data_IF_807828655238
#
_entry.id   IF_807828655238
#
_cell.length_a   1.000
_cell.length_b   1.000
_cell.length_c   1.000
_cell.angle_alpha   90.00
_cell.angle_beta   90.00
_cell.angle_gamma   90.00
#
_symmetry.space_group_name_H-M   'P 1'
#
loop_
_entity.id
_entity.type
_entity.pdbx_description
1 polymer ?
#
# COMPACT_ATOMS: atom_id res chain seq x y z
N UNK A 1 18.01 -11.43 -24.86
CA UNK A 1 17.58 -12.42 -23.94
C UNK A 1 15.73 -12.16 -23.64
N UNK A 2 15.22 -13.29 -23.78
CA UNK A 2 13.49 -12.37 -23.66
C UNK A 2 13.89 -12.43 -21.61
N UNK A 3 13.21 -11.71 -21.42
CA UNK A 3 12.92 -11.16 -19.91
C UNK A 3 12.02 -12.34 -19.27
N UNK A 4 12.62 -12.90 -18.49
CA UNK A 4 11.73 -13.83 -17.54
C UNK A 4 10.62 -13.41 -16.71
N UNK A 5 9.55 -13.46 -17.34
CA UNK A 5 8.79 -12.98 -16.49
C UNK A 5 7.30 -13.98 -16.38
N UNK A 6 6.34 -13.51 -15.09
CA UNK A 6 5.04 -14.64 -15.18
C UNK A 6 3.89 -13.71 -15.09
N UNK A 7 3.03 -14.62 -15.02
CA UNK A 7 1.49 -13.61 -14.53
C UNK A 7 0.99 -15.28 -13.60
N UNK A 8 0.19 -13.94 -12.49
CA UNK A 8 -0.51 -15.05 -11.46
C UNK A 8 -1.80 -13.89 -11.39
N UNK A 9 -2.60 -15.31 -11.64
CA UNK A 9 -4.14 -14.67 -11.67
C UNK A 9 -4.92 -14.74 -10.17
N UNK A 10 -5.75 -13.83 -10.40
CA UNK A 10 -7.29 -14.03 -9.31
C UNK A 10 -6.37 -13.87 -7.98
N UNK A 11 -5.73 -12.44 -8.36
CA UNK A 11 -4.95 -11.52 -6.44
C UNK A 11 -6.25 -11.13 -6.11
N UNK A 12 -6.54 -11.32 -5.06
CA UNK A 12 -7.74 -10.61 -4.45
C UNK A 12 -6.48 -9.02 -4.17
N UNK A 13 -7.60 -8.07 -4.36
CA UNK A 13 -6.65 -6.59 -4.62
C UNK A 13 -7.50 -5.68 -3.03
N UNK A 14 -8.51 -5.60 -2.95
CA UNK A 14 -9.48 -4.75 -2.27
C UNK A 14 -10.81 -5.00 -2.02
N UNK A 15 -11.22 -5.12 -0.81
CA UNK A 15 -12.41 -5.82 -0.11
C UNK A 15 -13.34 -4.22 0.16
N UNK A 16 -14.72 -4.23 -0.15
CA UNK A 16 -15.25 -3.77 0.74
C UNK A 16 -15.66 -3.12 2.27
N UNK A 17 -15.97 -2.30 2.81
CA UNK A 17 -16.35 -1.77 4.23
C UNK A 17 -15.05 -1.03 4.56
N UNK A 18 -14.81 -0.95 5.64
CA UNK A 18 -14.09 0.44 6.08
C UNK A 18 -12.24 -0.55 6.59
N UNK A 19 -11.99 0.73 5.85
CA UNK A 19 -10.12 0.55 5.73
C UNK A 19 -9.16 1.45 6.76
N UNK A 20 -8.05 1.27 7.42
CA UNK A 20 -7.27 2.30 7.86
C UNK A 20 -6.43 2.59 6.55
N UNK A 21 -6.48 3.59 5.39
CA UNK A 21 -5.83 3.95 4.38
C UNK A 21 -4.71 4.73 5.30
N UNK A 22 -3.36 5.01 4.67
CA UNK A 22 -2.41 5.95 5.17
C UNK A 22 -2.60 7.15 4.94
N UNK A 23 -3.53 7.22 3.80
CA UNK A 23 -4.45 8.75 3.45
C UNK A 23 -5.63 9.20 4.31
N UNK A 24 -5.92 8.35 5.21
CA UNK A 24 -7.22 8.44 6.44
C UNK A 24 -8.21 7.35 6.05
N UNK A 25 -9.13 6.72 7.19
CA UNK A 25 -9.94 6.07 6.63
C UNK A 25 -10.61 5.97 5.50
N UNK A 26 -10.87 5.08 5.12
CA UNK A 26 -11.74 4.82 3.67
C UNK A 26 -12.49 3.81 4.00
N UNK A 27 -14.26 3.93 3.79
CA UNK A 27 -15.23 2.94 3.34
C UNK A 27 -15.04 2.88 1.83
N UNK A 28 -14.76 1.60 1.19
CA UNK A 28 -14.71 0.92 0.01
C UNK A 28 -16.21 0.71 -0.06
N UNK A 29 -16.69 1.11 -1.41
CA UNK A 29 -17.99 0.51 -1.28
C UNK A 29 -18.46 -0.26 -2.86
N UNK A 30 -19.35 -0.93 -3.00
CA UNK A 30 -19.09 -1.80 -4.43
C UNK A 30 -19.17 -0.88 -5.79
N UNK A 31 -19.64 0.74 -5.25
CA UNK A 31 -19.42 1.31 -6.68
C UNK A 31 -18.27 1.67 -6.72
N UNK A 32 -17.46 1.82 -5.46
CA UNK A 32 -15.99 1.91 -6.28
C UNK A 32 -15.62 0.86 -6.87
N UNK A 33 -15.94 -0.54 -6.23
CA UNK A 33 -14.93 -1.59 -7.05
C UNK A 33 -15.71 -1.05 -8.20
N UNK A 34 -17.01 -0.88 -9.22
CA UNK A 34 -17.42 -0.58 -10.43
C UNK A 34 -16.56 0.06 -11.27
N UNK A 35 -16.82 1.00 -10.37
CA UNK A 35 -15.40 2.58 -11.00
C UNK A 35 -14.60 1.63 -11.37
N UNK A 36 -13.91 1.20 -10.77
CA UNK A 36 -12.29 0.68 -11.10
C UNK A 36 -12.50 -0.33 -12.25
N UNK A 37 -13.00 -0.79 -12.04
CA UNK A 37 -13.59 -2.02 -13.34
C UNK A 37 -13.38 -1.50 -14.79
N UNK A 38 -14.31 -0.24 -14.60
CA UNK A 38 -15.07 0.76 -15.64
C UNK A 38 -13.74 1.47 -16.60
N UNK A 39 -13.37 2.35 -15.47
CA UNK A 39 -12.65 2.75 -15.71
C UNK A 39 -10.77 2.17 -16.03
N UNK A 40 -10.84 0.79 -15.99
CA UNK A 40 -9.75 0.09 -16.66
C UNK A 40 -9.94 -0.50 -17.96
N UNK A 41 -11.17 -0.54 -18.29
CA UNK A 41 -12.32 -1.01 -19.12
C UNK A 41 -11.88 0.02 -20.19
N UNK A 42 -12.12 0.86 -20.27
CA UNK A 42 -12.15 2.23 -20.37
C UNK A 42 -10.60 3.29 -20.96
N UNK A 43 -9.92 2.02 -20.27
CA UNK A 43 -8.38 2.99 -20.85
C UNK A 43 -7.66 3.69 -19.76
N UNK A 44 -8.00 3.95 -19.32
CA UNK A 44 -8.09 5.80 -18.05
C UNK A 44 -6.76 5.44 -17.61
N UNK A 45 -6.60 4.24 -17.02
CA UNK A 45 -5.47 4.21 -16.37
C UNK A 45 -4.59 2.22 -16.22
N UNK A 46 -3.70 2.04 -16.78
CA UNK A 46 -3.11 0.73 -16.57
C UNK A 46 -2.29 0.43 -15.17
N UNK A 47 -2.70 -0.13 -13.80
CA UNK A 47 -2.14 0.21 -13.06
C UNK A 47 -0.53 -0.86 -13.01
N UNK A 48 -0.19 -0.13 -12.27
CA UNK A 48 1.44 -0.48 -11.86
C UNK A 48 1.75 -1.69 -10.90
N UNK A 49 2.63 -2.21 -10.73
CA UNK A 49 3.13 -3.52 -10.03
C UNK A 49 4.27 -2.83 -9.29
N UNK A 50 4.49 -2.11 -7.95
CA UNK A 50 5.45 -2.08 -7.18
C UNK A 50 6.25 -2.33 -5.84
N UNK A 51 7.53 -2.43 -5.48
CA UNK A 51 7.67 -2.49 -3.95
C UNK A 51 7.60 -1.62 -3.27
N UNK A 52 6.52 -1.55 -2.54
CA UNK A 52 6.47 -0.90 -0.80
C UNK A 52 5.93 0.43 -1.11
N UNK A 53 5.18 1.47 0.02
CA UNK A 53 4.67 2.31 -0.09
C UNK A 53 5.60 3.80 0.38
N UNK A 54 6.55 3.23 1.00
CA UNK A 54 7.57 4.31 1.69
C UNK A 54 9.13 3.77 1.27
N UNK A 55 9.79 4.87 1.87
CA UNK A 55 11.21 5.20 1.71
C UNK A 55 12.09 5.35 0.62
N UNK A 56 13.03 4.93 0.35
CA UNK A 56 14.53 5.96 -0.69
C UNK A 56 14.19 5.28 -2.16
N UNK A 57 13.35 4.32 -2.01
CA UNK A 57 12.98 3.69 -3.66
C UNK A 57 12.04 3.77 -4.20
N UNK A 58 10.69 4.39 -3.22
CA UNK A 58 9.71 4.71 -3.84
C UNK A 58 9.60 5.09 -4.95
N UNK A 59 9.99 6.76 -5.51
CA UNK A 59 9.78 7.68 -6.72
C UNK A 59 11.07 6.94 -7.68
N UNK A 60 11.33 5.92 -7.24
CA UNK A 60 11.98 5.08 -8.28
C UNK A 60 12.28 3.98 -8.58
N UNK A 61 11.16 3.58 -7.76
CA UNK A 61 11.20 1.60 -7.87
C UNK A 61 10.81 1.41 -9.47
N UNK A 62 11.39 0.44 -9.95
CA UNK A 62 10.94 -0.04 -11.45
C UNK A 62 9.63 -0.57 -11.30
N UNK A 63 8.83 -0.11 -11.93
CA UNK A 63 7.67 -1.32 -12.56
C UNK A 63 7.70 -2.71 -12.54
N UNK A 64 7.37 -3.22 -11.54
CA UNK A 64 7.64 -4.82 -12.08
C UNK A 64 6.36 -5.67 -12.50
N UNK A 65 5.89 -4.70 -12.99
CA UNK A 65 4.60 -5.10 -14.07
C UNK A 65 3.54 -4.91 -13.46
N UNK A 66 2.38 -4.96 -14.09
CA UNK A 66 0.96 -4.74 -14.48
C UNK A 66 -0.22 -5.21 -13.83
N UNK A 67 -1.22 -4.61 -12.80
CA UNK A 67 -2.40 -5.15 -12.99
C UNK A 67 -2.94 -5.17 -14.33
N UNK A 68 -4.17 -6.21 -14.76
CA UNK A 68 -5.03 -6.97 -15.68
C UNK A 68 -5.73 -7.82 -15.07
N UNK A 69 -7.10 -7.52 -16.25
CA UNK A 69 -8.03 -8.50 -15.85
C UNK A 69 -9.04 -8.44 -14.70
N UNK A 70 -9.13 -7.31 -14.42
CA UNK A 70 -9.70 -6.62 -12.78
C UNK A 70 -11.24 -7.08 -13.18
N UNK A 71 -11.76 -7.83 -12.36
CA UNK A 71 -13.08 -8.16 -11.60
C UNK A 71 -13.62 -8.18 -10.62
N UNK A 72 -14.92 -8.11 -10.59
CA UNK A 72 -15.46 -8.17 -9.04
C UNK A 72 -15.82 -9.56 -8.86
N UNK A 73 -15.71 -9.92 -8.14
CA UNK A 73 -16.15 -11.92 -7.15
C UNK A 73 -16.65 -10.96 -5.40
N UNK A 74 -17.32 -12.53 -5.02
CA UNK A 74 -17.62 -12.62 -3.93
C UNK A 74 -19.11 -11.98 -3.68
N UNK A 75 -19.99 -12.27 -4.45
CA UNK A 75 -21.21 -11.22 -4.60
C UNK A 75 -21.00 -10.05 -4.47
N UNK A 76 -20.45 -9.46 -5.18
CA UNK A 76 -19.83 -8.17 -5.19
C UNK A 76 -18.98 -6.94 -4.78
N UNK A 77 -18.20 -7.66 -3.21
CA UNK A 77 -17.28 -7.19 -2.74
C UNK A 77 -16.22 -7.33 -2.80
N UNK A 78 -15.80 -8.14 -3.53
CA UNK A 78 -13.57 -8.00 -3.75
C UNK A 78 -13.71 -7.86 -5.24
N UNK A 79 -12.69 -6.68 -5.46
CA UNK A 79 -11.93 -6.61 -6.52
C UNK A 79 -10.89 -7.78 -6.39
N UNK A 80 -10.58 -8.74 -7.58
CA UNK A 80 -9.58 -9.52 -7.88
C UNK A 80 -8.83 -8.63 -9.41
N UNK A 81 -7.61 -9.54 -9.26
CA UNK A 81 -6.51 -8.79 -10.95
C UNK A 81 -6.03 -10.28 -11.20
N UNK A 82 -4.91 -9.63 -12.31
CA UNK A 82 -4.06 -10.82 -12.50
C UNK A 82 -3.18 -9.99 -12.68
N UNK A 83 -1.39 -10.42 -11.73
CA UNK A 83 -0.36 -9.35 -11.49
C UNK A 83 0.43 -9.66 -12.77
N UNK A 84 0.45 -9.49 -13.89
CA UNK A 84 1.22 -9.50 -15.50
C UNK A 84 2.57 -9.17 -15.20
N UNK A 85 3.51 -9.39 -16.17
CA UNK A 85 4.43 -9.64 -16.72
C UNK A 85 5.67 -9.39 -15.22
N UNK A 86 4.70 -10.19 -14.11
CA UNK A 86 5.81 -10.06 -13.25
C UNK A 86 7.22 -10.81 -13.23
N UNK A 87 8.61 -10.16 -12.63
CA UNK A 87 10.01 -10.68 -12.98
C UNK A 87 9.71 -12.07 -11.89
N UNK A 88 10.24 -13.57 -12.57
CA UNK A 88 9.52 -14.75 -12.35
C UNK A 88 10.85 -14.93 -10.68
N UNK A 89 11.64 -14.43 -10.46
CA UNK A 89 12.29 -14.50 -9.33
C UNK A 89 11.51 -13.60 -8.09
N UNK A 90 11.08 -12.63 -8.81
CA UNK A 90 10.01 -11.84 -7.89
C UNK A 90 8.93 -12.63 -7.55
N UNK A 91 7.88 -13.39 -8.75
CA UNK A 91 7.03 -13.81 -7.94
C UNK A 91 7.19 -15.24 -7.05
N UNK A 92 8.96 -16.12 -7.29
CA UNK A 92 8.90 -17.36 -6.70
C UNK A 92 8.93 -16.54 -5.01
N UNK A 93 9.11 -15.25 -4.61
CA UNK A 93 9.52 -14.60 -3.34
C UNK A 93 8.54 -13.90 -2.73
N UNK A 94 7.43 -13.74 -3.55
CA UNK A 94 6.04 -12.95 -3.35
C UNK A 94 5.52 -13.24 -1.75
N UNK A 95 4.89 -14.71 -2.00
CA UNK A 95 4.24 -15.20 -0.81
C UNK A 95 5.15 -14.98 0.75
N UNK A 96 5.97 -14.90 0.27
CA UNK A 96 6.75 -14.90 1.89
C UNK A 96 7.86 -13.53 2.01
N UNK A 97 8.08 -13.07 0.80
CA UNK A 97 8.81 -11.87 1.02
C UNK A 97 7.69 -10.17 1.22
N UNK A 98 6.66 -10.36 0.42
CA UNK A 98 5.63 -9.48 0.33
C UNK A 98 4.13 -10.02 0.38
N UNK A 99 3.90 -10.45 1.51
CA UNK A 99 2.31 -11.50 2.25
C UNK A 99 1.52 -10.43 1.92
N UNK A 100 1.96 -9.42 1.75
CA UNK A 100 0.75 -8.11 1.73
C UNK A 100 0.90 -6.98 0.34
N UNK A 101 -0.57 -6.80 0.31
CA UNK A 101 -0.87 -5.58 -1.20
C UNK A 101 -1.41 -4.44 -0.53
N UNK A 102 -1.46 -3.58 -1.04
CA UNK A 102 -2.14 -2.38 -0.98
C UNK A 102 -1.91 -1.60 -2.37
N UNK A 103 -3.49 -1.19 -2.40
CA UNK A 103 -3.82 -0.38 -3.84
C UNK A 103 -3.63 0.76 -3.60
N UNK A 104 -3.49 1.77 -4.61
CA UNK A 104 -3.21 3.30 -4.67
C UNK A 104 -4.15 3.60 -5.71
N UNK A 105 -5.43 4.18 -5.37
CA UNK A 105 -6.32 4.68 -6.45
C UNK A 105 -6.38 6.20 -6.29
N UNK A 106 -7.22 6.93 -7.38
CA UNK A 106 -7.16 8.38 -7.49
C UNK A 106 -9.02 8.54 -7.20
N UNK A 107 -9.40 9.41 -6.48
CA UNK A 107 -10.91 9.32 -6.17
C UNK A 107 -11.02 10.71 -6.49
N UNK A 108 -12.18 10.55 -7.45
CA UNK A 108 -13.26 11.67 -7.86
C UNK A 108 -12.10 12.32 -8.89
N UNK A 109 -11.74 11.13 -9.82
CA UNK A 109 -10.41 11.62 -11.07
C UNK A 109 -11.42 12.16 -11.86
N UNK A 110 -10.99 13.30 -12.56
CA UNK A 110 -11.83 13.43 -13.91
C UNK A 110 -11.11 13.81 -15.36
N UNK A 111 -11.63 12.96 -16.22
CA UNK A 111 -10.52 12.69 -17.36
C UNK A 111 -10.78 13.93 -18.68
N UNK A 112 -10.03 13.84 -19.37
CA UNK A 112 -9.77 14.97 -20.63
C UNK A 112 -11.05 15.07 -21.58
N UNK A 113 -12.02 14.19 -21.14
CA UNK A 113 -13.54 14.35 -21.71
C UNK A 113 -14.39 14.99 -20.54
N UNK A 114 -13.94 15.21 -19.40
CA UNK A 114 -15.00 16.30 -18.50
C UNK A 114 -15.60 15.03 -18.16
N UNK A 115 -15.49 13.27 -18.08
CA UNK A 115 -16.10 12.27 -17.36
C UNK A 115 -15.63 12.14 -15.72
N UNK A 116 -16.35 11.88 -14.61
CA UNK A 116 -15.68 11.83 -13.65
C UNK A 116 -15.90 10.50 -13.42
N UNK A 117 -14.73 9.58 -12.59
CA UNK A 117 -14.50 8.71 -11.81
C UNK A 117 -14.28 8.98 -10.99
N UNK A 118 -15.44 7.70 -9.81
CA UNK A 118 -15.51 7.81 -8.44
C UNK A 118 -14.07 7.29 -8.24
N UNK A 119 -13.74 5.99 -8.67
CA UNK A 119 -12.35 5.62 -7.80
C UNK A 119 -11.78 4.85 -9.40
N UNK A 120 -10.57 5.27 -9.47
CA UNK A 120 -9.84 4.58 -10.46
C UNK A 120 -8.54 4.08 -9.75
N UNK A 121 -8.54 2.58 -9.93
CA UNK A 121 -7.81 2.09 -9.44
C UNK A 121 -5.91 2.58 -10.37
N UNK A 122 -4.71 2.91 -10.09
CA UNK A 122 -3.45 3.39 -10.49
C UNK A 122 -2.21 2.99 -9.76
N UNK A 123 -2.05 1.59 -9.15
CA UNK A 123 -1.11 0.84 -8.27
C UNK A 123 -1.22 0.11 -7.65
N UNK A 124 -0.60 -0.80 -7.60
CA UNK A 124 -0.22 -2.05 -6.76
C UNK A 124 1.05 -2.03 -5.84
N UNK A 125 1.34 -1.90 -4.39
CA UNK A 125 2.30 -1.96 -4.09
C UNK A 125 2.50 -3.43 -3.29
N UNK A 126 3.46 -3.95 -3.36
CA UNK A 126 4.12 -4.94 -3.06
C UNK A 126 4.60 -4.78 -0.87
N UNK A 127 3.78 -5.59 -0.34
CA UNK A 127 4.12 -5.24 1.22
C UNK A 127 4.59 -6.14 1.91
N UNK A 128 5.82 -6.08 2.43
CA UNK A 128 6.57 -7.22 3.33
C UNK A 128 6.44 -7.20 4.71
N UNK A 129 7.32 -5.66 5.10
CA UNK A 129 7.29 -6.28 6.77
C UNK A 129 6.09 -5.01 7.03
N UNK A 130 5.44 -4.31 6.32
CA UNK A 130 4.15 -3.08 6.44
C UNK A 130 2.90 -3.70 6.17
N UNK A 131 1.88 -3.45 7.17
CA UNK A 131 1.02 -3.68 7.43
C UNK A 131 0.05 -3.47 5.98
N UNK A 132 -0.88 -4.21 5.71
CA UNK A 132 -2.15 -3.50 4.54
C UNK A 132 -3.57 -3.13 5.32
N UNK A 133 -3.57 -1.63 4.77
CA UNK A 133 -5.14 -1.15 5.19
C UNK A 133 -6.09 -2.17 5.26
N UNK A 134 -6.34 -2.99 4.35
CA UNK A 134 -7.12 -4.00 4.14
C UNK A 134 -6.77 -5.44 4.72
N UNK A 135 -7.59 -5.41 5.99
CA UNK A 135 -6.95 -6.67 6.69
C UNK A 135 -7.66 -7.88 6.30
N UNK A 136 -8.66 -8.15 5.82
CA UNK A 136 -9.63 -9.06 5.55
C UNK A 136 -9.34 -10.22 4.56
N UNK A 137 -8.08 -8.99 3.12
CA UNK A 137 -7.63 -10.16 2.43
C UNK A 137 -6.81 -11.47 2.62
N UNK A 138 -6.68 -12.86 2.07
CA UNK A 138 -6.01 -13.64 2.32
C UNK A 138 -4.57 -13.29 1.95
N UNK A 139 -3.90 -13.40 2.66
CA UNK A 139 -2.06 -13.97 2.92
C UNK A 139 -1.89 -14.23 1.08
N UNK A 140 -0.79 -13.56 0.44
CA UNK A 140 0.02 -14.48 -0.13
C UNK A 140 0.01 -15.87 -0.83
N UNK A 141 0.46 -15.87 0.48
CA UNK A 141 0.62 -17.48 0.47
C UNK A 141 -0.52 -18.67 0.11
N UNK A 142 -1.71 -17.94 0.73
CA UNK A 142 -2.76 -18.76 0.68
C UNK A 142 -3.59 -18.68 -1.29
N UNK A 143 -3.51 -17.29 -1.44
CA UNK A 143 -3.46 -17.49 -2.95
C UNK A 143 -2.17 -18.05 -4.04
N UNK A 144 -1.20 -18.02 -3.44
CA UNK A 144 -0.29 -19.01 -4.21
C UNK A 144 -0.41 -20.58 -4.23
N UNK A 145 -1.07 -20.55 -2.66
CA UNK A 145 -0.89 -22.50 -2.71
C UNK A 145 -2.22 -23.06 -3.82
N UNK A 146 -3.44 -22.30 -3.44
CA UNK A 146 -4.39 -22.16 -4.21
C UNK A 146 -4.31 -22.73 -5.65
N UNK A 147 -3.87 -21.70 -6.24
CA UNK A 147 -3.22 -21.73 -8.21
C UNK A 147 -2.05 -22.48 -8.29
N UNK A 148 -1.45 -23.42 -7.55
CA UNK A 148 -0.15 -24.49 -7.99
C UNK A 148 0.65 -23.77 -8.18
N UNK A 149 1.44 -22.75 -7.48
CA UNK A 149 2.68 -22.40 -7.24
C UNK A 149 3.64 -22.90 -6.50
N UNK A 150 4.24 -23.83 -6.80
CA UNK A 150 5.13 -24.67 -6.13
C UNK A 150 5.77 -23.44 -5.13
N UNK A 151 5.38 -23.31 -3.42
CA UNK A 151 5.71 -22.54 -2.90
C UNK A 151 6.46 -23.67 -1.41
N UNK A 152 7.79 -23.51 -1.44
CA UNK A 152 8.62 -24.51 -0.37
C UNK A 152 7.83 -23.83 1.32
N UNK A 153 7.08 -25.21 2.15
CA UNK A 153 6.63 -24.32 3.04
C UNK A 153 6.90 -25.30 4.43
N UNK A 154 7.45 -24.14 5.11
CA UNK A 154 7.25 -24.46 6.67
C UNK A 154 7.32 -23.52 7.96
N UNK A 155 6.56 -23.18 8.77
CA UNK A 155 7.03 -21.96 9.85
C UNK A 155 5.51 -21.37 10.30
N UNK A 156 5.68 -21.99 11.71
CA UNK A 156 4.30 -20.82 12.99
C UNK A 156 4.80 -19.50 13.00
N UNK A 157 3.77 -18.26 12.29
CA UNK A 157 4.32 -16.79 12.96
C UNK A 157 3.36 -16.75 14.22
N UNK A 158 4.15 -16.15 14.94
CA UNK A 158 3.57 -15.34 15.64
C UNK A 158 4.10 -13.60 15.79
N UNK A 159 3.02 -12.89 15.64
CA UNK A 159 3.06 -11.58 15.79
C UNK A 159 3.34 -10.79 16.60
N UNK A 160 4.00 -9.84 17.29
CA UNK A 160 3.92 -9.14 18.58
C UNK A 160 4.38 -7.73 17.83
N UNK A 161 3.34 -6.98 17.99
CA UNK A 161 3.53 -5.59 17.57
C UNK A 161 3.59 -4.40 18.70
N UNK A 162 4.34 -3.37 19.04
CA UNK A 162 4.45 -2.76 19.69
C UNK A 162 3.77 -1.71 18.67
N UNK A 163 2.82 -0.83 19.04
CA UNK A 163 2.27 0.19 18.59
C UNK A 163 3.37 1.88 19.13
N UNK A 164 3.45 2.66 17.97
CA UNK A 164 4.50 3.80 18.47
C UNK A 164 3.45 4.71 19.22
N UNK A 165 3.69 4.74 20.20
CA UNK A 165 3.26 5.70 21.50
C UNK A 165 3.61 7.53 20.98
N UNK A 166 3.02 7.38 20.51
CA UNK A 166 2.44 8.72 19.15
C UNK A 166 2.70 9.68 20.79
N UNK A 167 2.44 9.85 21.75
CA UNK A 167 2.05 10.28 23.39
C UNK A 167 3.37 10.38 23.62
N UNK A 168 4.84 9.48 23.47
CA UNK A 168 5.39 9.88 24.32
C UNK A 168 6.98 10.35 23.71
N UNK A 169 6.59 10.15 21.91
CA UNK A 169 7.18 11.36 21.10
C UNK A 169 6.77 12.56 20.84
N UNK A 170 5.38 12.93 21.38
CA UNK A 170 5.07 14.54 21.31
C UNK A 170 5.40 15.33 22.63
N UNK A 171 5.75 13.89 24.36
CA UNK A 171 6.54 14.66 25.16
C UNK A 171 7.30 14.99 25.40
N UNK A 172 8.48 13.96 24.78
CA UNK A 172 9.72 13.69 24.00
C UNK A 172 10.37 15.45 23.65
N UNK A 173 9.28 15.70 22.20
CA UNK A 173 9.41 17.09 21.42
C UNK A 173 8.73 18.32 22.13
N UNK A 174 8.25 18.38 23.06
CA UNK A 174 7.66 19.58 24.05
C UNK A 174 8.64 19.60 25.39
N UNK A 175 9.62 18.70 25.47
CA UNK A 175 10.62 18.49 26.67
C UNK A 175 11.74 19.02 25.81
N UNK A 176 12.12 18.59 24.84
CA UNK A 176 12.89 19.55 23.55
C UNK A 176 12.70 20.67 23.71
N UNK A 177 11.38 21.57 23.24
CA UNK A 177 10.94 22.79 23.20
C UNK A 177 11.77 23.51 24.71
N UNK A 178 11.19 23.06 25.77
CA UNK A 178 11.12 23.88 26.93
C UNK A 178 12.69 24.03 27.21
N UNK A 179 13.42 23.21 26.97
CA UNK A 179 14.69 22.52 27.15
C UNK A 179 15.71 24.12 26.20
N UNK A 180 15.12 23.93 24.99
CA UNK A 180 15.53 25.17 24.34
C UNK A 180 15.29 26.72 25.01
N UNK A 181 13.88 26.67 25.20
CA UNK A 181 13.79 27.94 25.56
C UNK A 181 14.17 28.29 26.77
N UNK A 182 14.25 27.37 28.22
CA UNK A 182 15.40 27.92 29.43
C UNK A 182 16.67 28.33 29.16
N UNK A 183 17.27 27.54 28.14
CA UNK A 183 18.81 27.37 27.61
C UNK A 183 18.95 28.72 27.01
N UNK A 184 17.93 29.42 26.38
CA UNK A 184 17.80 30.59 25.76
C UNK A 184 17.27 31.89 26.58
N UNK A 185 16.55 31.62 27.49
CA UNK A 185 16.55 32.53 27.97
C UNK A 185 17.34 32.98 29.41
N UNK A 186 18.41 32.25 29.52
CA UNK A 186 19.20 32.10 30.15
C UNK A 186 20.49 32.49 29.59
N UNK A 187 20.72 32.85 28.51
CA UNK A 187 22.07 33.42 27.83
C UNK A 187 21.71 35.42 27.50
N UNK A 188 20.17 35.25 27.67
CA UNK A 188 19.84 36.87 27.32
C UNK A 188 20.14 37.32 28.98
N UNK A 189 19.97 36.56 29.68
CA UNK A 189 19.99 37.42 31.01
C UNK A 189 21.81 37.48 31.69
N UNK A 190 22.43 37.09 31.23
CA UNK A 190 24.24 37.36 31.18
C UNK A 190 24.54 38.25 30.52
N UNK A 191 23.61 39.06 29.19
CA UNK A 191 24.06 40.13 28.76
C UNK A 191 23.72 41.44 29.21
N UNK A 192 23.02 41.58 30.38
CA UNK A 192 22.72 42.81 30.88
C UNK A 192 23.56 43.46 32.16
N UNK A 193 24.84 43.29 31.86
CA UNK A 193 25.17 44.35 33.10
C UNK A 193 26.58 45.30 32.07
N UNK A 194 26.47 46.25 31.65
CA UNK A 194 27.35 47.21 32.70
C UNK A 194 26.09 48.95 32.40
N UNK A 195 26.75 49.73 33.24
CA UNK A 195 27.87 50.12 33.74
C UNK A 195 27.19 51.12 34.79
#
# INVERSE_FOLDING_TARGET
>A
MPVNVTSIPNVPLLHCGEHDASTGPWTVTPADLLSIVEAHTAGIATPILHLGHQGPMRDASPALGTVTALRITDGGNTLTGTLAGVPRAIAGVLARAYPQRSVECLLNHTDRTGRTWQCVLIGVALLGATHPAVKELESLDDVCRLYGVDVAASGRRIAIASAPDVAAERARAVALARARRTRSTRSISHERTPA
#
